data_IF_620450551803
#
_entry.id   IF_620450551803
#
_cell.length_a   1.000
_cell.length_b   1.000
_cell.length_c   1.000
_cell.angle_alpha   90.00
_cell.angle_beta   90.00
_cell.angle_gamma   90.00
#
_symmetry.space_group_name_H-M   'P 1'
#
loop_
_entity.id
_entity.type
_entity.pdbx_description
1 polymer ?
#
# COMPACT_ATOMS: atom_id res chain seq x y z
N UNK A 1 15.31 -14.02 13.96
CA UNK A 1 14.49 -13.59 12.91
C UNK A 1 14.88 -14.54 11.60
N UNK A 2 14.41 -15.85 10.94
CA UNK A 2 14.67 -16.78 10.26
C UNK A 2 14.49 -15.45 8.92
N UNK A 3 15.22 -15.13 7.62
CA UNK A 3 15.61 -14.47 6.64
C UNK A 3 14.53 -15.27 5.91
N UNK A 4 13.03 -14.76 5.04
CA UNK A 4 12.40 -15.43 4.24
C UNK A 4 13.15 -15.44 2.93
N UNK A 5 12.89 -16.57 2.70
CA UNK A 5 13.37 -16.93 1.32
C UNK A 5 13.56 -16.27 0.24
N UNK A 6 14.37 -16.27 -0.64
CA UNK A 6 14.18 -15.07 -2.20
C UNK A 6 13.91 -16.34 -3.20
N UNK A 7 13.57 -15.48 -3.83
CA UNK A 7 12.63 -16.01 -5.30
C UNK A 7 13.75 -16.56 -6.39
N UNK A 8 13.63 -17.82 -6.98
CA UNK A 8 14.15 -18.24 -8.01
C UNK A 8 14.92 -17.47 -8.76
N UNK A 9 16.15 -17.24 -9.28
CA UNK A 9 16.63 -16.48 -9.98
C UNK A 9 16.09 -16.04 -11.56
N UNK A 10 15.59 -17.40 -12.07
CA UNK A 10 14.60 -16.93 -13.29
C UNK A 10 13.34 -16.25 -13.40
N UNK A 11 12.79 -16.64 -12.17
CA UNK A 11 11.00 -15.91 -12.26
C UNK A 11 11.76 -14.57 -11.32
N UNK A 12 12.48 -14.28 -10.73
CA UNK A 12 12.91 -12.92 -10.21
C UNK A 12 13.10 -12.03 -11.54
N UNK A 13 13.81 -13.02 -13.01
CA UNK A 13 13.56 -11.73 -13.53
C UNK A 13 12.59 -11.70 -14.59
N UNK A 14 11.98 -12.72 -14.90
CA UNK A 14 10.30 -12.45 -15.25
C UNK A 14 9.41 -11.45 -15.24
N UNK A 15 9.56 -11.55 -13.26
CA UNK A 15 8.68 -10.74 -12.31
C UNK A 15 9.16 -9.31 -12.56
N UNK A 16 11.13 -9.12 -12.70
CA UNK A 16 11.35 -7.83 -12.97
C UNK A 16 11.17 -6.95 -14.29
N UNK A 17 11.37 -8.14 -15.80
CA UNK A 17 10.70 -7.70 -16.89
C UNK A 17 9.34 -7.09 -17.12
N UNK A 18 8.28 -7.40 -16.26
CA UNK A 18 7.08 -6.86 -16.26
C UNK A 18 7.14 -5.66 -15.43
N UNK A 19 7.98 -5.85 -14.40
CA UNK A 19 7.72 -4.33 -13.71
C UNK A 19 8.71 -3.63 -14.35
N UNK A 20 9.36 -3.64 -15.04
CA UNK A 20 10.18 -2.73 -16.34
C UNK A 20 9.23 -2.26 -17.05
N UNK A 21 8.20 -2.90 -17.59
CA UNK A 21 6.86 -3.21 -18.50
C UNK A 21 5.95 -2.06 -18.01
N UNK A 22 5.68 -2.46 -16.70
CA UNK A 22 4.78 -1.81 -16.06
C UNK A 22 5.23 -0.19 -15.85
N UNK A 23 6.47 0.04 -15.49
CA UNK A 23 6.96 1.44 -15.67
C UNK A 23 7.17 2.19 -16.54
N UNK A 24 7.20 1.53 -17.65
CA UNK A 24 6.73 2.54 -18.78
C UNK A 24 5.71 2.36 -19.11
N UNK A 25 4.61 1.70 -19.27
CA UNK A 25 3.22 2.21 -19.42
C UNK A 25 2.78 2.91 -18.60
N UNK A 26 3.32 2.92 -17.32
CA UNK A 26 2.97 4.42 -16.26
C UNK A 26 3.56 6.02 -16.91
N UNK A 27 4.55 5.25 -17.05
CA UNK A 27 5.29 6.63 -17.78
C UNK A 27 4.14 7.45 -19.21
N UNK A 28 4.20 6.55 -19.71
CA UNK A 28 3.13 6.82 -21.11
C UNK A 28 1.56 7.50 -20.60
N UNK A 29 1.60 7.30 -19.41
CA UNK A 29 0.07 7.34 -19.17
C UNK A 29 -0.92 6.18 -18.75
N UNK A 30 -0.71 5.08 -19.10
CA UNK A 30 -0.95 4.12 -19.83
C UNK A 30 -1.67 3.37 -18.16
N UNK A 31 -2.14 4.19 -17.07
CA UNK A 31 -2.17 3.18 -15.91
C UNK A 31 -2.89 1.73 -15.96
N UNK A 32 -4.03 1.82 -16.30
CA UNK A 32 -4.50 0.60 -16.63
C UNK A 32 -3.73 -0.58 -17.05
N UNK A 33 -2.67 -0.26 -18.03
CA UNK A 33 -2.33 -1.15 -18.88
C UNK A 33 -0.64 -1.33 -17.50
N UNK A 34 -0.64 -0.29 -16.75
CA UNK A 34 0.44 -0.62 -15.74
C UNK A 34 0.16 -1.67 -14.95
N UNK A 35 -0.88 -1.17 -14.51
CA UNK A 35 -1.72 -2.30 -13.03
C UNK A 35 -2.06 -3.90 -13.97
N UNK A 36 -2.19 -3.82 -15.12
CA UNK A 36 -2.57 -5.33 -15.79
C UNK A 36 -0.93 -6.15 -15.48
N UNK A 37 0.05 -5.17 -15.76
CA UNK A 37 1.66 -5.90 -16.08
C UNK A 37 2.60 -6.38 -14.59
N UNK A 38 1.96 -5.24 -13.55
CA UNK A 38 1.96 -5.54 -12.27
C UNK A 38 1.19 -7.04 -11.92
N UNK A 39 -0.15 -7.28 -11.90
CA UNK A 39 -0.83 -8.10 -11.54
C UNK A 39 -0.39 -9.60 -12.40
N UNK A 40 0.08 -9.35 -13.53
CA UNK A 40 1.21 -10.47 -13.88
C UNK A 40 2.05 -10.91 -13.43
N UNK A 41 2.95 -10.05 -12.73
CA UNK A 41 4.14 -10.01 -12.01
C UNK A 41 3.97 -10.52 -10.88
N UNK A 42 2.66 -9.96 -10.17
CA UNK A 42 2.27 -11.06 -9.13
C UNK A 42 2.24 -12.17 -9.02
N UNK A 43 1.34 -12.59 -10.22
CA UNK A 43 0.54 -13.72 -10.15
C UNK A 43 1.85 -14.94 -10.45
N UNK A 44 3.05 -14.58 -10.74
CA UNK A 44 4.43 -15.14 -10.67
C UNK A 44 4.46 -15.63 -9.53
N UNK A 45 4.59 -14.77 -8.70
CA UNK A 45 5.08 -14.95 -6.99
C UNK A 45 4.42 -16.31 -6.41
N UNK A 46 5.47 -17.40 -6.17
CA UNK A 46 4.83 -18.34 -5.44
C UNK A 46 3.98 -18.41 -4.09
N UNK A 47 3.17 -19.75 -4.25
CA UNK A 47 2.24 -19.63 -3.02
C UNK A 47 3.03 -20.12 -2.10
N UNK A 48 2.85 -19.97 -0.54
CA UNK A 48 2.17 -18.94 -0.15
C UNK A 48 2.99 -17.69 0.04
N UNK A 49 2.45 -16.75 -0.74
CA UNK A 49 3.22 -15.68 -1.08
C UNK A 49 3.43 -14.75 0.23
N UNK A 50 2.92 -14.69 1.04
CA UNK A 50 3.59 -14.35 2.50
C UNK A 50 4.82 -14.66 3.14
N UNK A 51 5.09 -15.89 2.63
CA UNK A 51 6.71 -16.31 2.62
C UNK A 51 8.05 -15.93 2.23
N UNK A 52 7.79 -15.36 1.45
CA UNK A 52 8.74 -14.54 0.27
C UNK A 52 8.83 -13.12 1.04
N UNK A 53 10.53 -12.88 0.01
CA UNK A 53 10.61 -12.10 0.62
C UNK A 53 10.99 -10.65 -0.74
N UNK A 54 10.63 -9.13 -0.16
CA UNK A 54 10.57 -8.16 -1.21
C UNK A 54 9.41 -8.10 -1.64
N UNK A 55 8.90 -8.82 -2.83
CA UNK A 55 7.95 -8.71 -4.25
C UNK A 55 6.65 -8.78 -3.83
N UNK A 56 6.09 -9.39 -2.20
CA UNK A 56 4.52 -9.45 -2.72
C UNK A 56 4.70 -8.01 -1.26
N UNK A 57 5.59 -7.55 -0.40
CA UNK A 57 5.32 -6.07 0.14
C UNK A 57 5.56 -5.36 -0.38
N UNK A 58 6.41 -5.52 -1.50
CA UNK A 58 6.39 -4.29 -2.15
C UNK A 58 5.32 -3.82 -3.38
N UNK A 59 4.91 -4.87 -4.07
CA UNK A 59 4.38 -5.16 -5.19
C UNK A 59 2.48 -4.77 -4.59
N UNK A 60 2.02 -5.21 -2.99
CA UNK A 60 0.78 -4.86 -2.46
C UNK A 60 0.94 -3.42 -2.11
N UNK A 61 1.87 -3.01 -1.67
CA UNK A 61 2.04 -1.92 -1.34
C UNK A 61 1.85 -0.63 -3.15
N UNK A 62 2.82 -1.01 -3.94
CA UNK A 62 2.47 -0.25 -5.13
C UNK A 62 1.06 -0.10 -5.28
N UNK A 63 0.28 -1.17 -5.68
CA UNK A 63 -1.24 -1.41 -6.35
C UNK A 63 -1.95 -0.40 -5.44
N UNK A 64 -1.79 -0.66 -3.99
CA UNK A 64 -2.92 0.65 -2.90
C UNK A 64 -2.65 1.97 -4.09
N UNK A 65 -1.53 2.18 -3.85
CA UNK A 65 -1.15 3.38 -4.75
C UNK A 65 -1.48 3.18 -6.28
N UNK A 66 -1.30 2.44 -7.15
CA UNK A 66 -2.08 2.54 -8.73
C UNK A 66 -3.42 2.82 -8.70
N UNK A 67 -4.10 2.07 -7.59
CA UNK A 67 -5.89 1.63 -7.53
C UNK A 67 -5.75 3.47 -7.10
N UNK A 68 -5.30 3.76 -6.09
CA UNK A 68 -5.38 5.53 -6.37
C UNK A 68 -5.01 6.21 -7.07
N UNK A 69 -4.28 6.20 -8.52
CA UNK A 69 -4.27 7.11 -9.11
C UNK A 69 -5.15 6.54 -10.05
N UNK A 70 -5.76 5.60 -10.34
CA UNK A 70 -6.92 5.00 -11.30
C UNK A 70 -8.34 5.52 -10.66
N UNK A 71 -8.53 6.40 -9.48
CA UNK A 71 -9.40 6.65 -8.51
C UNK A 71 -10.19 5.10 -8.13
N UNK A 72 -9.97 3.83 -8.29
CA UNK A 72 -10.56 3.16 -7.93
C UNK A 72 -10.48 2.50 -6.58
N UNK A 73 -11.50 3.12 -5.72
CA UNK A 73 -11.38 2.78 -4.10
C UNK A 73 -11.63 1.35 -4.07
N UNK A 74 -12.38 0.79 -4.77
CA UNK A 74 -12.92 -0.40 -4.05
C UNK A 74 -11.74 -1.76 -4.51
N UNK A 75 -10.92 -1.44 -5.18
CA UNK A 75 -9.21 -2.07 -5.66
C UNK A 75 -8.39 -1.58 -4.70
N UNK A 76 -8.34 -0.72 -4.18
CA UNK A 76 -7.45 0.02 -3.47
C UNK A 76 -7.80 -0.23 -1.98
N UNK A 77 -8.92 -0.54 -1.43
CA UNK A 77 -9.52 -0.99 -0.06
C UNK A 77 -8.84 -2.53 -0.44
N UNK A 78 -9.09 -3.46 -1.28
CA UNK A 78 -8.83 -4.94 -1.66
C UNK A 78 -7.14 -5.20 -1.29
N UNK A 79 -6.37 -4.23 -1.93
CA UNK A 79 -4.87 -4.32 -2.03
C UNK A 79 -4.51 -4.04 -0.66
N UNK A 80 -5.15 -3.25 0.17
CA UNK A 80 -4.45 -2.83 1.44
C UNK A 80 -4.71 -4.32 2.35
N UNK A 81 -5.76 -4.65 2.60
CA UNK A 81 -6.04 -6.00 2.84
C UNK A 81 -4.97 -7.15 2.56
N UNK A 82 -4.64 -7.34 1.43
CA UNK A 82 -3.46 -7.92 0.93
C UNK A 82 -2.14 -7.28 1.42
N UNK A 83 -2.05 -6.21 1.26
CA UNK A 83 -0.54 -5.52 1.88
C UNK A 83 -0.88 -6.13 3.51
N UNK A 84 -1.04 -5.24 3.95
CA UNK A 84 -1.32 -5.94 5.84
C UNK A 84 -0.84 -7.30 6.09
N UNK A 85 -1.78 -8.27 5.12
CA UNK A 85 -1.39 -9.78 4.77
C UNK A 85 0.16 -10.14 4.78
N UNK A 86 0.66 -8.97 3.45
CA UNK A 86 2.20 -9.53 3.01
C UNK A 86 3.22 -9.05 3.86
N UNK A 87 2.89 -7.71 4.97
CA UNK A 87 3.58 -7.40 6.19
C UNK A 87 3.48 -7.74 7.19
N UNK A 88 2.61 -9.17 7.57
CA UNK A 88 2.54 -9.63 9.18
C UNK A 88 2.16 -8.75 9.86
N UNK A 89 0.85 -7.62 9.38
CA UNK A 89 0.45 -6.99 10.34
C UNK A 89 -1.45 -7.21 10.90
N UNK A 90 -1.35 -8.46 11.27
CA UNK A 90 -2.80 -8.93 11.73
C UNK A 90 -3.77 -7.95 12.41
N UNK A 91 -3.43 -6.88 13.06
CA UNK A 91 -3.95 -6.03 14.29
C UNK A 91 -3.91 -4.56 13.63
N UNK A 92 -3.64 -4.47 12.32
CA UNK A 92 -3.18 -3.14 11.87
C UNK A 92 -2.75 -2.01 12.60
N UNK A 93 -1.48 -2.23 13.24
CA UNK A 93 -0.38 -1.71 14.10
C UNK A 93 0.90 -1.56 13.27
N UNK A 94 1.19 -1.95 12.25
CA UNK A 94 2.24 -1.61 11.43
C UNK A 94 2.28 0.12 10.55
N UNK A 95 2.95 0.77 11.01
CA UNK A 95 3.28 2.32 10.51
C UNK A 95 3.11 2.11 9.13
N UNK A 96 3.66 1.61 8.16
CA UNK A 96 3.49 1.85 6.78
C UNK A 96 2.34 1.10 6.54
N UNK A 97 1.55 0.17 6.83
CA UNK A 97 0.37 -0.12 6.61
C UNK A 97 -0.91 1.06 6.67
N UNK A 98 -0.65 1.45 7.58
CA UNK A 98 -1.61 2.26 8.46
C UNK A 98 -1.16 3.58 7.71
N UNK A 99 -0.54 4.25 7.45
CA UNK A 99 -0.05 5.26 6.99
C UNK A 99 -0.74 5.43 5.41
N UNK A 100 -0.33 3.96 4.56
CA UNK A 100 -0.52 3.68 3.24
C UNK A 100 -2.30 4.01 3.08
N UNK A 101 -2.85 3.11 3.69
CA UNK A 101 -3.92 3.17 3.82
C UNK A 101 -4.37 4.47 4.44
N UNK A 102 -4.27 5.11 5.39
CA UNK A 102 -4.82 6.22 5.80
C UNK A 102 -5.03 7.25 4.72
N UNK A 103 -3.58 7.65 3.65
CA UNK A 103 -3.45 8.30 2.57
C UNK A 103 -3.99 8.06 1.42
N UNK A 104 -4.59 6.63 0.77
CA UNK A 104 -5.27 6.11 0.02
C UNK A 104 -6.22 6.41 0.40
N UNK A 105 -6.80 6.39 1.48
CA UNK A 105 -8.58 6.65 1.46
C UNK A 105 -8.87 8.24 1.64
N UNK A 106 -7.58 9.11 2.21
CA UNK A 106 -8.02 10.44 2.09
C UNK A 106 -7.64 10.78 0.64
N UNK A 107 -7.10 10.53 0.02
CA UNK A 107 -6.85 10.92 -1.73
C UNK A 107 -8.05 10.35 -2.53
N UNK A 108 -8.44 9.40 -2.36
CA UNK A 108 -10.08 8.49 -2.83
C UNK A 108 -11.33 9.36 -1.85
N UNK A 109 -10.98 10.60 -1.34
CA UNK A 109 -12.24 10.81 -0.76
C UNK A 109 -12.58 10.24 0.40
N UNK A 110 -12.69 9.41 0.78
CA UNK A 110 -13.30 8.49 1.72
C UNK A 110 -12.01 8.91 3.27
N UNK A 111 -12.93 10.51 4.01
CA UNK A 111 -12.43 11.01 4.78
C UNK A 111 -12.82 10.30 5.79
N UNK A 112 -13.82 9.72 5.98
CA UNK A 112 -14.19 8.83 7.26
C UNK A 112 -13.09 7.55 7.42
N UNK A 113 -13.02 7.44 7.12
CA UNK A 113 -11.64 5.62 6.80
C UNK A 113 -10.73 6.47 7.13
N UNK A 114 -10.30 7.41 6.19
CA UNK A 114 -9.13 7.99 6.49
C UNK A 114 -8.84 8.67 8.01
N UNK A 115 -9.53 9.33 8.26
CA UNK A 115 -9.45 9.81 10.24
C UNK A 115 -9.43 8.59 10.77
N UNK A 116 -10.10 7.78 10.53
CA UNK A 116 -10.43 6.58 11.80
C UNK A 116 -8.85 5.85 11.86
N UNK A 117 -8.26 5.56 10.69
CA UNK A 117 -6.87 5.40 10.29
C UNK A 117 -5.94 6.34 10.90
N UNK A 118 -5.93 7.39 11.25
CA UNK A 118 -5.33 8.29 11.33
C UNK A 118 -4.97 8.71 12.78
N UNK A 119 -6.16 8.05 13.11
CA UNK A 119 -6.69 7.99 14.54
C UNK A 119 -5.70 7.12 15.03
N UNK A 120 -5.77 5.58 15.12
CA UNK A 120 -5.22 4.86 15.11
C UNK A 120 -3.43 5.19 15.34
N UNK A 121 -3.25 5.69 13.72
CA UNK A 121 -1.31 5.81 13.79
C UNK A 121 -1.25 7.05 15.25
N UNK A 122 -2.13 8.07 15.57
CA UNK A 122 -1.81 9.14 16.49
C UNK A 122 -1.88 7.66 18.20
N UNK A 123 -2.80 6.87 18.21
CA UNK A 123 -2.98 6.37 19.30
C UNK A 123 -1.65 5.69 19.89
N UNK A 124 -1.39 4.85 18.39
CA UNK A 124 0.09 3.83 18.70
C UNK A 124 0.95 4.66 18.56
N UNK A 125 1.25 5.59 17.94
CA UNK A 125 2.97 6.73 17.30
C UNK A 125 2.42 7.55 18.63
N UNK A 126 1.48 8.54 18.40
CA UNK A 126 1.36 9.86 18.74
C UNK A 126 1.36 10.76 17.74
N UNK A 127 1.71 12.28 17.98
CA UNK A 127 2.15 12.72 17.15
C UNK A 127 3.69 12.80 15.83
N UNK A 128 4.91 11.87 16.59
CA UNK A 128 5.70 11.64 15.78
C UNK A 128 5.34 10.42 14.73
N UNK A 129 4.51 9.47 14.94
CA UNK A 129 4.10 9.11 13.66
C UNK A 129 3.44 9.85 12.70
N UNK A 130 3.80 10.54 12.36
CA UNK A 130 3.43 12.08 11.30
C UNK A 130 4.30 12.79 11.36
N UNK A 131 5.74 12.23 10.25
CA UNK A 131 6.49 13.04 9.65
C UNK A 131 6.63 13.66 8.16
N UNK A 132 7.43 14.71 8.03
CA UNK A 132 7.64 15.43 6.49
C UNK A 132 5.99 15.94 6.11
N UNK A 133 6.07 15.54 5.10
CA UNK A 133 4.66 15.67 4.36
C UNK A 133 3.72 15.11 5.18
N UNK A 134 3.84 13.87 5.67
CA UNK A 134 2.39 13.48 6.81
C UNK A 134 1.85 14.03 7.49
N UNK A 135 2.57 15.33 7.56
CA UNK A 135 1.69 16.73 9.11
C UNK A 135 0.65 16.86 8.33
N UNK A 136 0.24 16.87 7.38
CA UNK A 136 -0.86 17.52 6.85
C UNK A 136 -2.24 16.48 7.28
N UNK A 137 -1.85 15.21 7.43
CA UNK A 137 -2.88 14.38 8.02
C UNK A 137 -2.92 14.23 9.89
N UNK A 138 -1.99 14.47 10.02
CA UNK A 138 -2.33 14.87 11.46
C UNK A 138 -2.85 16.29 11.66
N UNK A 139 -2.56 17.35 10.74
CA UNK A 139 -3.90 18.50 10.93
C UNK A 139 -5.26 18.02 10.50
N UNK A 140 -5.45 17.27 9.85
CA UNK A 140 -6.65 16.64 9.21
C UNK A 140 -7.45 16.23 10.65
N UNK A 141 -6.39 15.11 11.19
CA UNK A 141 -7.13 14.49 12.15
C UNK A 141 -7.87 15.02 13.30
N UNK A 142 -6.91 16.33 14.06
CA UNK A 142 -7.15 17.43 14.85
C UNK A 142 -8.17 18.14 14.94
N UNK A 143 -7.99 18.82 13.53
CA UNK A 143 -9.35 19.91 13.52
C UNK A 143 -10.29 18.92 13.41
N UNK A 144 -10.91 17.71 12.74
CA UNK A 144 -11.98 16.52 12.52
C UNK A 144 -12.24 16.24 13.96
N UNK A 145 -11.51 16.13 15.16
CA UNK A 145 -11.43 15.64 16.12
C UNK A 145 -12.25 16.69 17.58
N UNK A 146 -11.79 17.47 17.05
CA UNK A 146 -11.90 19.10 17.59
C UNK A 146 -13.32 19.71 17.30
N UNK A 147 -13.72 19.50 15.97
CA UNK A 147 -15.30 19.47 15.52
C UNK A 147 -16.29 18.47 16.01
N UNK A 148 -15.96 17.01 16.14
CA UNK A 148 -16.90 16.53 16.61
C UNK A 148 -17.09 16.39 18.20
N UNK A 149 -16.23 16.90 19.15
CA UNK A 149 -15.81 17.22 20.91
C UNK A 149 -16.97 18.92 20.74
#
# INVERSE_FOLDING_TARGET
MTRKPEIEASLKAQIDKLLDLSGQKFQAGDLAGSVELGLQAWALIPEPKEKWDYYPQSLSAGFVQDYVDLGDKDNASKWIEVMAKMYDDPNHEDHLVLMTEGEAMYKLGDRERAYYVFGRIFEIYGQKGFAGDQKQYLDFYLKRKESRE
#
